data_IF_755368159493
#
_entry.id   IF_755368159493
#
_cell.length_a   1.000
_cell.length_b   1.000
_cell.length_c   1.000
_cell.angle_alpha   90.00
_cell.angle_beta   90.00
_cell.angle_gamma   90.00
#
_symmetry.space_group_name_H-M   'P 1'
#
loop_
_entity.id
_entity.type
_entity.pdbx_description
1 polymer ?
#
# COMPACT_ATOMS: atom_id res chain seq x y z
N UNK A 1 -1.10 99.80 30.13
CA UNK A 1 -1.45 98.85 31.20
C UNK A 1 -1.59 97.30 30.57
N UNK A 2 -0.66 97.09 30.84
CA UNK A 2 -0.17 95.33 31.57
C UNK A 2 -0.05 94.53 30.47
N UNK A 3 0.82 93.79 30.25
CA UNK A 3 1.12 92.35 29.80
C UNK A 3 1.56 91.14 30.54
N UNK A 4 0.76 91.43 31.83
CA UNK A 4 1.09 90.39 32.13
C UNK A 4 0.56 88.50 32.53
N UNK A 5 -0.33 89.02 31.81
CA UNK A 5 -1.58 87.94 32.08
C UNK A 5 -1.05 86.33 31.30
N UNK A 6 -0.41 86.30 29.75
CA UNK A 6 -0.45 85.66 29.41
C UNK A 6 1.16 84.63 29.50
N UNK A 7 2.02 84.91 30.48
CA UNK A 7 3.01 84.25 30.59
C UNK A 7 2.72 83.18 31.81
N UNK A 8 1.96 82.96 32.26
CA UNK A 8 1.49 82.17 33.38
C UNK A 8 0.53 80.91 32.61
N UNK A 9 -0.01 81.26 31.82
CA UNK A 9 -0.94 80.74 31.19
C UNK A 9 0.30 78.80 29.84
N UNK A 10 1.75 79.84 29.81
CA UNK A 10 2.34 78.71 28.79
C UNK A 10 3.48 78.11 29.77
N UNK A 11 3.24 78.34 31.17
CA UNK A 11 4.14 77.86 32.20
C UNK A 11 3.25 76.19 32.08
N UNK A 12 1.96 76.59 32.83
CA UNK A 12 1.36 75.09 33.12
C UNK A 12 0.97 74.20 31.62
N UNK A 13 1.10 74.71 30.26
CA UNK A 13 0.42 73.59 29.24
C UNK A 13 2.09 73.01 29.16
N UNK A 14 3.00 73.42 29.83
CA UNK A 14 4.62 72.82 29.25
C UNK A 14 4.49 71.20 30.45
N UNK A 15 4.12 71.67 31.69
CA UNK A 15 4.40 70.30 32.53
C UNK A 15 3.48 69.37 32.23
N UNK A 16 1.93 69.25 31.55
CA UNK A 16 1.27 68.50 31.06
C UNK A 16 2.07 67.30 30.21
N UNK A 17 2.54 68.14 28.68
CA UNK A 17 3.17 67.34 27.76
C UNK A 17 4.12 66.33 28.08
N UNK A 18 4.43 65.92 29.16
CA UNK A 18 5.52 65.38 29.19
C UNK A 18 5.44 63.38 30.13
N UNK A 19 4.01 63.83 30.46
CA UNK A 19 3.18 62.52 30.92
C UNK A 19 1.99 61.57 30.04
N UNK A 20 2.43 62.19 29.00
CA UNK A 20 1.50 60.97 27.80
C UNK A 20 2.57 60.67 26.76
N UNK A 21 3.66 59.89 27.33
CA UNK A 21 4.41 58.49 26.85
C UNK A 21 3.53 57.46 26.28
N UNK A 22 3.43 57.30 25.08
CA UNK A 22 2.23 55.73 25.08
C UNK A 22 3.73 55.08 25.55
N UNK A 23 3.67 54.01 26.66
CA UNK A 23 4.21 52.92 27.00
C UNK A 23 3.66 51.95 26.36
N UNK A 24 5.01 51.69 24.96
CA UNK A 24 4.85 50.61 24.06
C UNK A 24 5.53 49.52 24.83
N UNK A 25 4.04 48.69 25.11
CA UNK A 25 4.33 47.10 25.65
C UNK A 25 4.60 46.64 24.53
N UNK A 26 5.58 45.93 24.09
CA UNK A 26 6.42 44.98 23.64
C UNK A 26 5.65 43.92 23.77
N UNK A 27 4.35 43.87 23.53
CA UNK A 27 3.82 41.88 23.31
C UNK A 27 5.03 41.39 22.66
N UNK A 28 5.45 40.54 23.55
CA UNK A 28 6.33 39.78 23.50
C UNK A 28 5.60 38.56 22.76
N UNK A 29 5.58 38.60 21.78
CA UNK A 29 4.85 37.23 21.30
C UNK A 29 5.74 35.63 21.94
N UNK A 30 5.43 34.71 22.37
CA UNK A 30 6.57 33.94 22.52
C UNK A 30 5.65 33.08 21.83
N UNK A 31 6.29 32.75 20.39
CA UNK A 31 6.60 31.82 19.81
C UNK A 31 7.00 30.53 20.25
N UNK A 32 5.95 30.28 20.56
CA UNK A 32 5.56 28.53 21.15
C UNK A 32 6.61 27.98 20.37
N UNK A 33 7.98 26.97 19.59
CA UNK A 33 8.33 26.42 19.18
C UNK A 33 7.31 25.45 18.64
N UNK A 34 6.28 24.87 17.78
CA UNK A 34 5.71 23.65 17.14
C UNK A 34 6.51 22.73 17.69
N UNK A 35 6.50 21.84 18.48
CA UNK A 35 7.22 20.88 18.59
C UNK A 35 6.62 20.19 17.65
N UNK A 36 7.66 20.08 16.85
CA UNK A 36 7.33 19.03 15.32
C UNK A 36 7.53 17.70 15.99
N UNK A 37 6.08 16.92 16.37
CA UNK A 37 6.59 15.67 16.73
C UNK A 37 6.99 14.84 15.91
N UNK A 38 8.09 14.35 15.76
CA UNK A 38 8.86 13.38 15.19
C UNK A 38 8.42 12.29 15.23
N UNK A 39 8.03 12.25 13.89
CA UNK A 39 7.26 10.11 13.88
C UNK A 39 8.11 9.64 13.96
N UNK A 40 7.33 8.30 14.91
CA UNK A 40 7.74 6.94 15.59
C UNK A 40 8.43 6.00 14.28
N UNK A 41 9.54 5.58 14.19
CA UNK A 41 9.92 4.53 12.99
C UNK A 41 9.19 3.42 13.42
N UNK A 42 8.62 3.57 12.16
CA UNK A 42 8.29 1.61 12.47
C UNK A 42 8.32 1.11 11.14
N UNK A 43 9.19 -0.05 11.08
CA UNK A 43 10.13 -1.18 10.25
C UNK A 43 8.58 -2.21 9.81
N UNK A 44 8.55 -2.55 8.17
CA UNK A 44 7.46 -3.19 8.11
C UNK A 44 8.25 -4.30 6.56
N UNK A 45 7.94 -5.66 6.66
CA UNK A 45 8.45 -6.27 5.57
C UNK A 45 7.36 -6.52 4.47
N UNK A 46 7.89 -6.34 2.65
CA UNK A 46 7.15 -6.70 1.92
C UNK A 46 8.18 -7.55 1.17
N UNK A 47 6.97 -8.33 -0.04
CA UNK A 47 7.84 -8.82 -1.55
C UNK A 47 7.59 -8.37 -2.07
N UNK A 48 8.72 -8.29 -3.51
CA UNK A 48 8.72 -7.81 -4.58
C UNK A 48 6.73 -8.15 -5.30
N UNK A 49 6.50 -7.58 -5.82
CA UNK A 49 5.23 -7.74 -6.38
C UNK A 49 4.51 -6.38 -6.69
N UNK A 50 5.33 -5.35 -7.79
CA UNK A 50 5.02 -4.75 -8.52
C UNK A 50 3.43 -4.73 -9.83
N UNK A 51 2.56 -3.64 -9.45
CA UNK A 51 2.47 -2.48 -9.29
C UNK A 51 2.22 -1.85 -7.31
N UNK A 52 1.76 -2.72 -7.09
CA UNK A 52 1.60 -2.66 -5.69
C UNK A 52 2.78 -2.67 -4.51
N UNK A 53 3.38 -2.84 -4.52
CA UNK A 53 4.59 -3.31 -3.82
C UNK A 53 5.88 -3.46 -4.16
N UNK A 54 6.86 -2.85 -4.45
CA UNK A 54 8.18 -2.75 -4.83
C UNK A 54 9.43 -2.02 -4.71
N UNK A 55 10.27 -2.63 -3.86
CA UNK A 55 11.52 -1.45 -4.23
C UNK A 55 12.18 -0.36 -5.02
N UNK A 56 11.96 -0.76 -6.25
CA UNK A 56 12.30 -0.25 -7.30
C UNK A 56 11.41 1.04 -7.64
N UNK A 57 9.73 1.32 -7.74
CA UNK A 57 8.89 1.65 -8.13
C UNK A 57 8.62 3.33 -7.38
N UNK A 58 8.35 4.00 -7.94
CA UNK A 58 7.92 5.51 -7.46
C UNK A 58 6.66 5.20 -6.24
N UNK A 59 7.61 5.88 -4.79
CA UNK A 59 6.73 5.43 -3.08
C UNK A 59 6.80 4.03 -2.82
N UNK A 60 7.36 3.09 -3.47
CA UNK A 60 8.06 1.70 -3.39
C UNK A 60 6.29 1.04 -3.60
N UNK A 61 5.34 1.73 -5.09
CA UNK A 61 4.19 1.35 -5.33
C UNK A 61 2.93 1.38 -4.61
N UNK A 62 1.87 1.55 -5.04
CA UNK A 62 0.34 2.02 -4.49
C UNK A 62 -0.05 1.64 -2.98
N UNK A 63 0.26 0.43 -2.93
CA UNK A 63 0.43 -0.08 -1.62
C UNK A 63 1.21 0.22 -0.55
N UNK A 64 2.84 0.37 -0.75
CA UNK A 64 3.15 0.86 0.42
C UNK A 64 2.88 2.00 0.54
N UNK A 65 2.71 3.27 -0.71
CA UNK A 65 2.27 4.22 -0.28
C UNK A 65 1.00 4.69 0.54
N UNK A 66 0.07 3.34 0.36
CA UNK A 66 -1.26 3.87 0.96
C UNK A 66 -0.96 3.63 2.61
N UNK A 67 -0.13 2.36 2.53
CA UNK A 67 0.30 1.86 4.15
C UNK A 67 1.10 2.72 4.61
N UNK A 68 2.02 3.72 4.11
CA UNK A 68 2.77 4.85 4.60
C UNK A 68 1.95 6.01 5.07
N UNK A 69 0.98 6.45 3.95
CA UNK A 69 0.39 7.53 4.78
C UNK A 69 -1.08 7.15 5.82
N UNK A 70 -1.28 5.88 5.96
CA UNK A 70 -2.05 5.43 6.98
C UNK A 70 -1.50 5.54 8.40
N UNK A 71 -0.28 5.57 8.14
CA UNK A 71 0.36 5.37 9.70
C UNK A 71 1.31 6.25 9.92
N UNK A 72 1.58 7.20 9.26
CA UNK A 72 1.91 8.89 8.68
C UNK A 72 1.00 9.65 9.43
N UNK A 73 -0.30 9.60 9.25
CA UNK A 73 -1.49 10.15 9.99
C UNK A 73 -1.79 9.60 11.45
N UNK A 74 -1.04 8.54 11.69
CA UNK A 74 -0.97 8.05 13.33
C UNK A 74 0.35 7.94 13.97
N UNK A 75 1.00 8.86 13.22
CA UNK A 75 2.47 9.41 14.31
C UNK A 75 3.39 8.59 14.02
N UNK A 76 3.33 7.48 12.73
CA UNK A 76 4.81 6.64 12.27
C UNK A 76 5.29 6.94 11.07
N UNK A 77 6.50 6.81 11.32
CA UNK A 77 7.39 6.60 9.77
C UNK A 77 7.44 5.85 9.50
N UNK A 78 6.92 5.05 8.18
CA UNK A 78 6.90 3.46 7.87
C UNK A 78 8.13 3.29 7.12
N UNK A 79 8.85 2.40 7.17
CA UNK A 79 9.79 1.91 6.02
C UNK A 79 9.63 0.42 5.64
N UNK A 80 10.35 -0.02 4.54
CA UNK A 80 9.59 -1.19 4.19
C UNK A 80 10.97 -1.91 3.83
N UNK A 81 11.23 -3.32 4.27
CA UNK A 81 12.49 -4.05 3.86
C UNK A 81 11.98 -5.62 2.78
N UNK A 82 12.12 -4.97 1.26
CA UNK A 82 11.60 -6.01 0.42
C UNK A 82 12.30 -7.11 0.53
N UNK A 83 12.24 -8.58 1.01
CA UNK A 83 12.53 -9.76 1.08
C UNK A 83 11.99 -10.71 0.52
N UNK A 84 12.51 -12.00 -0.02
CA UNK A 84 11.74 -12.91 -0.30
C UNK A 84 10.70 -13.06 0.58
N UNK A 85 9.21 -13.78 -0.56
CA UNK A 85 8.23 -13.46 0.72
C UNK A 85 8.47 -14.61 1.92
N UNK A 86 8.79 -15.88 1.27
CA UNK A 86 8.93 -17.00 2.55
C UNK A 86 9.88 -15.94 3.56
N UNK A 87 10.56 -15.28 3.39
CA UNK A 87 11.67 -14.83 4.61
C UNK A 87 10.83 -13.61 5.31
N UNK A 88 10.34 -13.14 4.10
CA UNK A 88 9.16 -11.96 5.25
C UNK A 88 8.43 -12.23 6.29
N UNK A 89 7.80 -13.61 5.60
CA UNK A 89 6.89 -13.89 6.65
C UNK A 89 7.42 -14.48 7.93
N UNK A 90 8.20 -15.26 7.40
CA UNK A 90 9.20 -16.09 9.01
C UNK A 90 9.75 -14.50 10.29
N UNK A 91 10.41 -13.89 9.21
CA UNK A 91 11.11 -12.63 10.18
C UNK A 91 10.18 -11.96 10.55
N UNK A 92 9.27 -11.75 10.28
CA UNK A 92 7.76 -10.78 10.81
C UNK A 92 7.51 -11.66 11.87
N UNK A 93 7.04 -13.21 11.16
CA UNK A 93 6.46 -14.40 12.33
C UNK A 93 7.05 -14.07 14.20
N UNK A 94 8.30 -13.84 13.54
CA UNK A 94 9.60 -13.97 14.66
C UNK A 94 9.47 -12.22 15.20
N UNK A 95 8.78 -11.55 14.75
CA UNK A 95 8.90 -9.79 15.84
C UNK A 95 9.85 -9.22 15.03
N UNK A 96 10.60 -9.52 14.09
CA UNK A 96 11.75 -8.73 13.56
C UNK A 96 10.81 -7.46 12.74
N UNK A 97 10.02 -7.42 12.27
CA UNK A 97 9.03 -6.33 11.90
C UNK A 97 8.08 -6.08 12.73
N UNK A 98 7.57 -4.90 12.39
CA UNK A 98 6.07 -4.46 13.21
C UNK A 98 4.78 -5.03 12.73
N UNK A 99 4.95 -5.40 11.20
CA UNK A 99 4.09 -5.70 10.53
C UNK A 99 4.87 -6.37 9.31
N UNK A 100 3.92 -7.33 8.41
CA UNK A 100 4.12 -7.79 7.16
C UNK A 100 3.22 -7.53 6.12
N UNK A 101 2.98 -6.55 4.81
CA UNK A 101 2.42 -6.71 3.66
C UNK A 101 2.70 -7.17 2.46
N UNK A 102 2.04 -7.76 1.90
CA UNK A 102 0.23 -7.74 1.54
C UNK A 102 0.15 -9.29 1.95
N UNK A 103 -0.92 -9.81 2.50
CA UNK A 103 -1.11 -11.66 2.59
C UNK A 103 -2.25 -11.86 2.37
N UNK A 104 -2.91 -12.84 1.30
CA UNK A 104 -4.12 -13.72 1.47
C UNK A 104 -4.36 -13.99 2.86
N UNK A 105 -5.69 -14.22 3.25
CA UNK A 105 -6.56 -14.71 4.19
C UNK A 105 -5.51 -16.64 4.40
N UNK A 106 -5.56 -16.93 4.98
CA UNK A 106 -4.57 -18.60 5.19
C UNK A 106 -4.84 -18.67 6.83
N UNK A 107 -5.88 -19.81 6.80
CA UNK A 107 -5.85 -20.52 8.32
C UNK A 107 -4.86 -20.54 9.07
N UNK A 108 -3.88 -21.59 8.28
CA UNK A 108 -2.34 -21.92 9.14
C UNK A 108 -1.43 -20.65 9.89
N UNK A 109 -1.67 -19.51 9.27
CA UNK A 109 -1.07 -17.97 9.52
C UNK A 109 -1.80 -17.25 10.18
N UNK A 110 -3.30 -17.71 10.48
CA UNK A 110 -3.50 -17.30 11.75
C UNK A 110 -3.09 -17.75 13.20
N UNK A 111 -2.61 -19.05 13.22
CA UNK A 111 -1.37 -19.19 14.74
C UNK A 111 -0.81 -17.77 14.63
N UNK A 112 0.29 -17.20 13.41
CA UNK A 112 1.54 -16.22 13.88
C UNK A 112 0.82 -15.03 13.92
N UNK A 113 -0.43 -14.78 13.28
CA UNK A 113 -0.39 -12.96 12.82
C UNK A 113 -1.78 -12.92 13.03
N UNK A 114 -2.04 -11.43 13.62
CA UNK A 114 -3.53 -10.71 13.76
C UNK A 114 -3.34 -10.26 11.89
N UNK A 115 -4.76 -10.35 11.46
CA UNK A 115 -5.00 -9.84 10.35
C UNK A 115 -5.64 -8.41 10.44
N UNK A 116 -5.16 -7.08 9.49
CA UNK A 116 -6.03 -6.05 9.62
C UNK A 116 -7.42 -6.05 9.17
N UNK A 117 -8.05 -5.21 8.70
CA UNK A 117 -8.79 -5.24 7.74
C UNK A 117 -8.58 -5.08 5.88
N UNK A 118 -9.13 -5.64 4.74
CA UNK A 118 -8.55 -5.83 3.65
C UNK A 118 -8.04 -4.42 3.24
N UNK A 119 -6.84 -4.70 2.96
CA UNK A 119 -6.28 -3.27 2.19
C UNK A 119 -6.45 -2.81 0.88
N UNK A 120 -6.50 -4.29 0.04
CA UNK A 120 -6.29 -4.63 -1.44
C UNK A 120 -7.27 -5.57 -2.13
N UNK A 121 -8.34 -5.16 -2.71
CA UNK A 121 -9.00 -6.32 -3.84
C UNK A 121 -8.27 -6.65 -4.47
N UNK A 122 -8.35 -7.65 -5.12
CA UNK A 122 -7.56 -8.38 -6.17
C UNK A 122 -7.86 -9.42 -7.03
N UNK A 123 -8.06 -9.09 -8.23
CA UNK A 123 -8.62 -10.07 -9.36
C UNK A 123 -7.68 -11.12 -10.22
N UNK A 124 -8.12 -12.02 -9.50
CA UNK A 124 -6.91 -12.94 -10.66
C UNK A 124 -7.42 -13.21 -11.50
N UNK A 125 -6.83 -13.93 -12.91
CA UNK A 125 -7.06 -14.06 -14.24
C UNK A 125 -6.62 -15.16 -14.54
N UNK A 126 -7.15 -15.30 -15.98
CA UNK A 126 -6.06 -16.61 -17.02
C UNK A 126 -6.01 -15.65 -17.81
N UNK A 127 -4.25 -15.55 -18.11
CA UNK A 127 -3.80 -15.02 -19.59
C UNK A 127 -3.72 -16.10 -20.33
N UNK A 128 -3.90 -16.29 -21.33
CA UNK A 128 -3.65 -16.78 -22.80
C UNK A 128 -2.96 -16.34 -24.21
N UNK A 129 -2.71 -17.26 -24.91
CA UNK A 129 -2.54 -16.16 -25.89
C UNK A 129 -3.64 -16.30 -27.12
N UNK A 130 -3.94 -15.19 -27.90
CA UNK A 130 -5.03 -14.62 -27.96
C UNK A 130 -5.21 -15.69 -29.53
N UNK A 131 -4.12 -16.01 -30.23
CA UNK A 131 -4.37 -16.76 -31.52
C UNK A 131 -5.15 -18.45 -30.73
N UNK A 132 -5.01 -18.74 -29.36
CA UNK A 132 -5.57 -19.19 -29.05
C UNK A 132 -7.31 -19.55 -28.67
N UNK A 133 -7.82 -20.63 -28.82
CA UNK A 133 -9.45 -20.57 -28.01
C UNK A 133 -9.46 -21.29 -26.88
N UNK A 134 -9.54 -20.24 -26.14
CA UNK A 134 -9.56 -20.43 -24.54
C UNK A 134 -10.69 -19.84 -23.94
N UNK A 135 -11.46 -20.94 -23.03
CA UNK A 135 -12.74 -20.68 -22.60
C UNK A 135 -12.99 -21.80 -21.35
N UNK A 136 -13.93 -21.06 -20.18
CA UNK A 136 -13.92 -21.71 -19.13
C UNK A 136 -14.81 -20.94 -18.12
N UNK A 137 -15.58 -22.14 -17.63
CA UNK A 137 -16.89 -21.68 -16.63
C UNK A 137 -16.34 -22.41 -15.27
N UNK A 138 -16.04 -23.70 -15.30
CA UNK A 138 -15.78 -24.04 -13.96
C UNK A 138 -14.34 -24.98 -14.04
N UNK A 139 -13.50 -25.67 -12.59
CA UNK A 139 -12.15 -26.04 -12.76
C UNK A 139 -11.79 -27.02 -13.65
N UNK A 140 -12.90 -28.21 -13.69
CA UNK A 140 -12.73 -29.49 -14.33
C UNK A 140 -12.38 -28.88 -16.28
N UNK A 141 -13.03 -28.00 -16.43
CA UNK A 141 -12.89 -27.25 -18.05
C UNK A 141 -11.73 -26.80 -18.39
N UNK A 142 -11.03 -27.16 -16.77
CA UNK A 142 -9.38 -27.06 -16.94
C UNK A 142 -8.31 -28.27 -17.10
N UNK A 143 -9.45 -29.38 -17.51
CA UNK A 143 -8.87 -30.48 -18.20
C UNK A 143 -7.62 -30.64 -18.84
N UNK A 144 -6.62 -31.59 -19.19
CA UNK A 144 -5.70 -31.30 -19.99
C UNK A 144 -4.88 -30.01 -20.32
N UNK A 145 -5.39 -29.38 -19.69
CA UNK A 145 -4.44 -27.92 -20.01
C UNK A 145 -3.09 -27.93 -19.03
N UNK A 146 -2.08 -27.65 -19.21
CA UNK A 146 -0.87 -27.17 -18.50
C UNK A 146 -0.82 -25.30 -17.62
N UNK A 147 -1.48 -25.73 -16.79
CA UNK A 147 -1.38 -24.36 -16.39
C UNK A 147 0.02 -23.56 -15.53
N UNK A 148 0.40 -22.00 -15.82
CA UNK A 148 1.31 -21.44 -15.16
C UNK A 148 0.58 -21.08 -14.00
N UNK A 149 1.25 -20.69 -12.88
CA UNK A 149 1.71 -20.13 -11.98
C UNK A 149 2.94 -19.48 -11.38
N UNK A 150 2.35 -18.76 -10.30
CA UNK A 150 3.28 -18.60 -9.03
C UNK A 150 4.19 -19.45 -7.91
N UNK A 151 5.21 -19.51 -7.79
CA UNK A 151 5.98 -20.25 -7.04
C UNK A 151 5.14 -20.18 -5.48
N UNK A 152 4.44 -21.16 -4.83
CA UNK A 152 4.05 -20.22 -3.26
C UNK A 152 2.55 -19.39 -3.36
N UNK A 153 2.45 -19.37 -4.40
CA UNK A 153 0.89 -18.68 -5.08
C UNK A 153 -0.40 -19.86 -4.48
N UNK A 154 -1.58 -19.20 -3.42
CA UNK A 154 -2.51 -20.24 -3.40
C UNK A 154 -3.46 -19.27 -4.63
N UNK A 155 -4.32 -19.64 -5.28
CA UNK A 155 -5.40 -19.80 -6.16
C UNK A 155 -6.68 -19.75 -5.43
N UNK A 156 -7.10 -19.54 -4.55
CA UNK A 156 -8.58 -20.26 -3.57
C UNK A 156 -8.80 -21.74 -3.47
N UNK A 157 -9.03 -21.61 -1.79
CA UNK A 157 -9.27 -22.88 -1.89
C UNK A 157 -9.80 -24.15 -2.90
N UNK A 158 -10.85 -23.60 -3.58
CA UNK A 158 -11.65 -24.44 -4.42
C UNK A 158 -10.72 -24.95 -5.71
N UNK A 159 -9.94 -23.68 -5.95
CA UNK A 159 -8.43 -23.94 -6.89
C UNK A 159 -7.65 -25.00 -6.02
N UNK A 160 -7.00 -24.56 -5.26
CA UNK A 160 -5.93 -25.56 -4.25
C UNK A 160 -6.43 -27.05 -4.57
N UNK A 161 -7.48 -27.00 -3.94
CA UNK A 161 -7.99 -28.52 -3.82
C UNK A 161 -8.28 -28.80 -5.14
N UNK A 162 -8.92 -28.59 -6.39
CA UNK A 162 -9.05 -29.36 -7.24
C UNK A 162 -7.49 -29.55 -8.24
N UNK A 163 -6.56 -28.61 -8.02
CA UNK A 163 -5.24 -29.36 -8.24
C UNK A 163 -4.02 -30.47 -7.38
N UNK A 164 -4.87 -29.93 -5.91
CA UNK A 164 -4.20 -31.15 -5.41
C UNK A 164 -5.47 -32.52 -5.47
N UNK A 165 -6.19 -32.81 -5.91
CA UNK A 165 -6.82 -33.93 -6.71
C UNK A 165 -7.16 -34.14 -7.65
N UNK A 166 -5.85 -33.15 -8.84
CA UNK A 166 -5.19 -33.88 -9.98
C UNK A 166 -6.66 -33.52 -10.87
N UNK A 167 -7.22 -32.64 -11.13
CA UNK A 167 -8.02 -32.05 -12.06
C UNK A 167 -7.54 -31.37 -13.15
N UNK A 168 -6.64 -30.77 -12.90
CA UNK A 168 -5.37 -30.25 -14.10
C UNK A 168 -4.09 -30.11 -13.25
N UNK A 169 -3.01 -29.87 -14.59
CA UNK A 169 -1.65 -29.53 -13.62
C UNK A 169 -1.17 -28.48 -13.67
N UNK A 170 -0.43 -28.14 -12.63
CA UNK A 170 0.54 -26.84 -12.61
C UNK A 170 2.09 -26.82 -12.59
N UNK A 171 2.30 -26.01 -13.55
CA UNK A 171 3.86 -25.71 -13.61
C UNK A 171 4.16 -23.92 -12.90
N UNK A 172 4.55 -24.68 -12.15
CA UNK A 172 5.25 -23.04 -10.86
C UNK A 172 6.28 -22.61 -11.16
N UNK A 173 6.86 -21.23 -11.12
CA UNK A 173 8.08 -20.50 -11.37
C UNK A 173 7.90 -19.12 -10.43
N UNK A 174 9.11 -18.62 -10.37
CA UNK A 174 9.00 -17.74 -9.37
C UNK A 174 8.92 -16.44 -9.90
N UNK A 175 8.69 -15.99 -11.23
CA UNK A 175 8.33 -14.46 -11.63
C UNK A 175 7.50 -14.70 -12.72
N UNK A 176 6.16 -13.77 -12.84
CA UNK A 176 5.48 -13.42 -13.54
C UNK A 176 5.68 -13.33 -14.86
N UNK A 177 7.17 -12.72 -15.42
CA UNK A 177 7.78 -12.90 -16.64
C UNK A 177 7.89 -13.87 -17.05
N UNK A 178 8.40 -14.37 -16.33
CA UNK A 178 8.83 -16.37 -16.71
C UNK A 178 8.00 -17.18 -17.47
N UNK A 179 6.76 -16.58 -16.65
CA UNK A 179 5.06 -17.23 -17.10
C UNK A 179 4.37 -16.81 -18.36
N UNK A 180 5.33 -15.98 -18.30
CA UNK A 180 4.79 -15.20 -19.48
C UNK A 180 5.77 -15.23 -20.75
N UNK A 181 6.64 -15.50 -20.69
CA UNK A 181 7.24 -16.66 -21.44
C UNK A 181 7.18 -17.73 -21.76
N UNK A 182 6.69 -18.63 -21.34
CA UNK A 182 6.51 -20.01 -21.11
C UNK A 182 5.15 -19.96 -21.93
N UNK A 183 4.18 -19.22 -21.44
CA UNK A 183 3.11 -19.14 -22.31
C UNK A 183 3.34 -18.65 -23.32
N UNK A 184 3.96 -17.58 -24.20
CA UNK A 184 4.55 -16.85 -25.54
C UNK A 184 4.81 -18.38 -26.02
N UNK A 185 5.86 -19.23 -25.56
CA UNK A 185 6.90 -20.37 -26.14
C UNK A 185 5.77 -21.86 -26.39
N UNK A 186 4.28 -21.35 -25.83
CA UNK A 186 3.49 -22.66 -25.56
C UNK A 186 3.95 -23.68 -24.81
N UNK A 187 4.72 -23.63 -23.62
CA UNK A 187 5.01 -24.91 -22.78
C UNK A 187 4.06 -24.83 -21.55
N UNK A 188 3.04 -23.79 -21.42
CA UNK A 188 2.14 -23.90 -20.72
C UNK A 188 0.70 -23.18 -21.98
N UNK A 189 -0.76 -23.36 -21.08
CA UNK A 189 -1.91 -23.29 -22.18
C UNK A 189 -2.50 -21.85 -21.71
N UNK A 190 -2.10 -21.68 -20.36
CA UNK A 190 -2.69 -20.76 -19.48
C UNK A 190 -1.33 -20.03 -18.41
N UNK A 191 -1.86 -18.93 -17.90
CA UNK A 191 -1.01 -18.72 -16.77
C UNK A 191 -2.15 -17.80 -15.93
N UNK A 192 -2.07 -18.25 -14.49
CA UNK A 192 -3.07 -18.14 -13.40
C UNK A 192 -2.15 -16.74 -12.94
N UNK A 193 -2.71 -15.24 -13.10
CA UNK A 193 -1.95 -14.04 -12.45
C UNK A 193 -3.23 -13.35 -12.05
N UNK A 194 -2.70 -12.33 -10.58
CA UNK A 194 -3.37 -10.66 -10.30
C UNK A 194 -3.49 -9.85 -11.83
N UNK A 195 -4.44 -9.47 -12.34
CA UNK A 195 -4.69 -8.73 -13.75
C UNK A 195 -3.76 -7.39 -13.46
N UNK A 196 -3.79 -6.89 -12.54
CA UNK A 196 -2.66 -5.36 -12.59
C UNK A 196 -1.30 -6.18 -12.72
N UNK A 197 -1.05 -7.07 -12.01
CA UNK A 197 0.61 -7.23 -12.13
C UNK A 197 0.68 -8.05 -13.45
N UNK A 198 -0.09 -8.51 -13.84
CA UNK A 198 0.05 -9.62 -15.17
C UNK A 198 -0.01 -8.15 -16.02
N UNK A 199 -0.72 -7.50 -16.65
CA UNK A 199 -0.60 -6.06 -17.33
C UNK A 199 0.81 -5.21 -17.19
N UNK A 200 0.99 -5.21 -15.82
CA UNK A 200 2.53 -4.35 -15.29
C UNK A 200 3.48 -5.02 -16.04
N UNK A 201 3.80 -6.32 -15.88
CA UNK A 201 4.98 -7.37 -16.35
C UNK A 201 5.08 -6.65 -17.77
N UNK A 202 3.78 -6.85 -18.30
CA UNK A 202 3.51 -7.07 -20.35
C UNK A 202 3.90 -5.77 -20.44
N UNK A 203 3.11 -4.79 -19.55
CA UNK A 203 3.97 -3.20 -20.69
C UNK A 203 5.31 -2.40 -20.37
N UNK A 204 6.02 -3.25 -19.31
CA UNK A 204 7.07 -2.64 -18.95
C UNK A 204 8.28 -3.48 -18.89
N UNK A 205 8.00 -5.15 -18.99
CA UNK A 205 9.36 -5.89 -19.23
C UNK A 205 9.34 -7.10 -19.99
N UNK A 206 7.98 -6.89 -20.92
CA UNK A 206 7.68 -7.55 -22.14
C UNK A 206 6.81 -6.76 -22.88
N UNK A 207 6.98 -5.59 -23.40
CA UNK A 207 6.33 -4.60 -24.51
C UNK A 207 6.11 -5.61 -25.82
N UNK A 208 6.97 -6.93 -26.40
CA UNK A 208 6.66 -7.67 -27.05
C UNK A 208 5.87 -8.74 -27.47
N UNK A 209 4.97 -8.95 -25.99
CA UNK A 209 4.52 -9.45 -25.95
C UNK A 209 2.78 -9.28 -25.54
N UNK A 210 2.78 -8.11 -25.45
CA UNK A 210 1.59 -6.82 -24.95
C UNK A 210 0.32 -7.53 -26.26
N UNK A 211 0.60 -7.44 -27.36
CA UNK A 211 -0.69 -8.25 -28.51
C UNK A 211 -0.81 -9.04 -28.90
N UNK A 212 -0.09 -10.10 -28.35
CA UNK A 212 -0.07 -11.79 -28.02
C UNK A 212 -0.96 -12.47 -27.30
N UNK A 213 -1.29 -11.83 -26.21
CA UNK A 213 -1.63 -11.97 -24.92
C UNK A 213 -3.23 -11.06 -24.52
N UNK A 214 -3.86 -11.74 -24.17
CA UNK A 214 -5.34 -11.47 -23.01
C UNK A 214 -5.72 -12.37 -22.19
N UNK A 215 -6.48 -11.86 -21.30
CA UNK A 215 -6.86 -12.61 -20.38
C UNK A 215 -8.50 -12.65 -20.46
N UNK A 216 -8.88 -13.93 -19.84
CA UNK A 216 -10.15 -14.39 -19.65
C UNK A 216 -10.75 -13.21 -19.22
N UNK A 217 -12.15 -12.92 -19.45
CA UNK A 217 -12.84 -11.90 -18.48
C UNK A 217 -14.01 -12.42 -17.55
N UNK A 218 -13.70 -13.54 -17.41
CA UNK A 218 -14.18 -14.09 -16.47
C UNK A 218 -13.16 -14.66 -14.78
N UNK A 219 -13.52 -13.90 -14.12
CA UNK A 219 -12.10 -13.96 -12.62
C UNK A 219 -11.92 -15.21 -12.23
N UNK A 220 -10.59 -15.86 -11.86
CA UNK A 220 -10.80 -17.01 -11.48
C UNK A 220 -10.98 -16.96 -9.72
N UNK A 221 -10.41 -16.17 -8.90
CA UNK A 221 -10.45 -15.34 -7.93
C UNK A 221 -10.68 -13.96 -8.26
N UNK A 222 -11.72 -13.25 -6.83
CA UNK A 222 -11.49 -12.10 -6.07
C UNK A 222 -11.39 -12.86 -4.86
N UNK A 223 -9.86 -11.92 -4.58
CA UNK A 223 -9.49 -11.97 -3.24
C UNK A 223 -9.18 -10.93 -2.50
N UNK A 224 -8.94 -10.90 -1.05
CA UNK A 224 -8.52 -9.90 -0.17
C UNK A 224 -7.51 -10.12 0.32
N UNK A 225 -6.58 -9.06 0.45
CA UNK A 225 -5.11 -8.70 1.24
C UNK A 225 -5.04 -8.38 2.33
N UNK A 226 -4.03 -8.28 3.05
CA UNK A 226 -3.98 -8.00 4.75
C UNK A 226 -2.73 -7.48 4.83
N UNK A 227 -2.96 -6.79 6.05
CA UNK A 227 -1.48 -6.40 6.62
C UNK A 227 -1.41 -7.29 7.83
N UNK A 228 -0.07 -8.09 7.96
CA UNK A 228 -0.25 -9.15 8.96
C UNK A 228 0.58 -8.58 10.08
N UNK A 229 0.18 -8.54 11.57
CA UNK A 229 0.88 -8.35 12.45
C UNK A 229 1.27 -9.51 13.11
N UNK A 230 2.07 -9.64 14.24
CA UNK A 230 2.88 -10.64 14.63
C UNK A 230 2.50 -10.77 15.76
N UNK A 231 1.58 -11.90 16.09
CA UNK A 231 0.93 -12.37 17.81
C UNK A 231 1.99 -12.14 18.98
N UNK A 232 3.31 -12.65 18.39
CA UNK A 232 4.48 -12.16 19.32
C UNK A 232 4.73 -10.93 19.93
N UNK A 233 4.32 -9.88 19.21
CA UNK A 233 4.97 -8.67 19.40
C UNK A 233 3.68 -7.82 20.27
N UNK A 234 4.40 -7.58 21.29
CA UNK A 234 3.24 -6.65 22.25
C UNK A 234 2.42 -5.30 21.95
N UNK A 235 3.04 -4.71 20.68
CA UNK A 235 2.55 -3.25 20.15
C UNK A 235 1.33 -4.10 18.80
N UNK A 236 1.21 -5.30 18.71
CA UNK A 236 0.74 -5.59 17.36
C UNK A 236 -0.85 -5.44 17.68
N UNK A 237 -1.48 -5.49 18.39
CA UNK A 237 -2.52 -5.42 18.51
C UNK A 237 -3.12 -4.22 18.90
N UNK A 238 -2.56 -2.75 19.26
CA UNK A 238 -2.45 -1.65 19.54
C UNK A 238 -2.13 -1.23 17.66
N UNK A 239 -1.19 -1.50 17.12
CA UNK A 239 -0.82 -1.05 15.98
C UNK A 239 -2.11 -1.73 14.86
N UNK A 240 -2.54 -2.55 15.11
CA UNK A 240 -3.67 -3.09 13.95
C UNK A 240 -4.54 -2.49 14.45
N UNK A 241 -4.81 -2.01 15.60
CA UNK A 241 -6.50 -1.34 15.75
C UNK A 241 -6.20 0.30 15.33
N UNK A 242 -5.02 0.83 15.35
CA UNK A 242 -4.84 2.00 14.71
C UNK A 242 -4.86 2.24 13.38
N UNK A 243 -4.40 1.27 12.83
CA UNK A 243 -4.33 1.17 11.50
C UNK A 243 -5.81 0.42 10.66
N UNK A 244 -6.46 -0.11 10.93
CA UNK A 244 -7.21 -0.48 10.62
C UNK A 244 -9.03 1.08 10.85
N UNK A 245 -8.36 1.68 11.75
CA UNK A 245 -9.33 2.74 11.88
C UNK A 245 -9.13 4.13 11.68
N UNK A 246 -7.67 4.14 10.87
CA UNK A 246 -7.18 5.13 9.95
C UNK A 246 -7.24 4.61 8.67
N UNK A 247 -7.23 3.43 8.37
CA UNK A 247 -7.54 2.76 6.61
C UNK A 247 -9.02 3.21 6.81
N UNK A 248 -9.67 3.00 7.85
CA UNK A 248 -11.74 3.46 7.54
C UNK A 248 -11.96 4.55 7.09
N UNK A 249 -11.20 5.83 7.77
CA UNK A 249 -11.13 6.86 7.79
C UNK A 249 -10.43 7.80 6.16
N UNK A 250 -9.57 6.50 5.77
CA UNK A 250 -9.16 6.64 4.42
C UNK A 250 -9.83 6.27 3.38
N UNK A 251 -10.71 5.16 3.33
CA UNK A 251 -11.92 4.81 2.89
C UNK A 251 -13.33 5.49 2.95
N UNK A 252 -13.76 5.97 3.63
CA UNK A 252 -14.27 6.94 3.86
C UNK A 252 -14.21 8.30 3.17
N UNK A 253 -12.95 8.86 3.14
CA UNK A 253 -13.01 10.05 2.98
C UNK A 253 -12.67 10.11 1.27
N UNK A 254 -12.62 8.74 0.43
CA UNK A 254 -12.03 8.58 -0.95
C UNK A 254 -10.37 8.73 -0.90
N UNK A 255 -9.82 8.94 0.22
CA UNK A 255 -8.26 9.05 -0.17
C UNK A 255 -7.89 8.07 -0.30
N UNK A 256 -8.37 6.25 0.13
CA UNK A 256 -8.21 4.97 -0.78
C UNK A 256 -8.18 5.22 -1.93
N UNK A 257 -9.80 5.46 -2.69
CA UNK A 257 -9.68 5.25 -3.97
C UNK A 257 -8.51 5.78 -4.63
N UNK A 258 -7.77 7.15 -4.77
CA UNK A 258 -6.97 7.84 -4.74
C UNK A 258 -5.92 7.41 -5.22
N UNK A 259 -5.23 6.48 -4.75
CA UNK A 259 -3.67 5.54 -4.63
C UNK A 259 -4.27 4.67 -5.71
N UNK A 260 -5.24 3.94 -6.07
CA UNK A 260 -5.90 3.47 -7.23
C UNK A 260 -5.77 3.71 -8.80
N UNK A 261 -6.96 4.59 -8.40
CA UNK A 261 -6.87 5.59 -9.53
C UNK A 261 -5.55 5.96 -10.07
N UNK A 262 -4.32 6.74 -9.23
CA UNK A 262 -2.65 7.24 -9.63
C UNK A 262 -2.08 5.84 -10.18
N UNK A 263 -2.80 4.56 -10.01
CA UNK A 263 -2.14 3.43 -10.15
C UNK A 263 -2.90 3.36 -11.49
N UNK A 264 -3.87 3.32 -11.62
CA UNK A 264 -4.64 3.20 -13.08
C UNK A 264 -3.81 4.67 -14.54
N UNK A 265 -3.68 5.27 -13.82
CA UNK A 265 -2.82 6.68 -14.37
C UNK A 265 -1.62 6.53 -14.90
N UNK A 266 -1.16 5.40 -14.34
CA UNK A 266 0.36 5.48 -14.23
C UNK A 266 1.05 6.05 -13.27
N UNK A 267 0.82 6.17 -12.26
CA UNK A 267 1.57 7.04 -11.46
C UNK A 267 2.58 6.64 -10.54
N UNK A 268 2.65 5.34 -10.24
CA UNK A 268 3.54 4.19 -9.80
C UNK A 268 4.58 3.58 -11.03
N UNK A 269 4.42 3.89 -12.51
CA UNK A 269 5.66 3.42 -13.06
C UNK A 269 6.93 4.36 -13.37
#
# INVERSE_FOLDING_TARGET
MQPMFLARLLRHVVLYALLLLPGHYCLATTTQPEQQSSLIPLQLSAGEWPPFLSESLPQQGAVAHLIRDIFAEAGYNVSFSFLPWGRAYHDSANGKYAASAVWMLAEDRAKDFLYSESVLSEQFVFFYLKQRRFDWQQLTDLRGLVLGGGLGYSYGPAFDQALHNRVFKMSRVNSTEQNFRRLAAGRIDVFAEEISVGYYTLNHQLPELVDLINHHPRPLLINQSYLLFPQKSADSKQLLQLFNSQLQQFKQSGRYQSYFDRLAQGGYQ
#
